data_IF_730085722155
#
_entry.id   IF_730085722155
#
_cell.length_a   1.000
_cell.length_b   1.000
_cell.length_c   1.000
_cell.angle_alpha   90.00
_cell.angle_beta   90.00
_cell.angle_gamma   90.00
#
_symmetry.space_group_name_H-M   'P 1'
#
loop_
_entity.id
_entity.type
_entity.pdbx_description
1 polymer ?
#
# COMPACT_ATOMS: atom_id res chain seq x y z
N UNK A 1 53.28 21.52 37.76
CA UNK A 1 52.71 21.70 36.76
C UNK A 1 51.70 21.08 36.59
N UNK A 2 50.35 21.73 36.45
CA UNK A 2 49.13 21.27 36.31
C UNK A 2 48.83 21.07 34.97
N UNK A 3 48.16 19.86 34.18
CA UNK A 3 48.06 19.56 32.46
C UNK A 3 46.29 19.75 32.93
N UNK A 4 46.12 21.30 32.34
CA UNK A 4 44.78 21.40 32.44
C UNK A 4 44.08 20.31 31.29
N UNK A 5 42.96 19.60 30.99
CA UNK A 5 42.61 18.15 30.42
C UNK A 5 41.43 18.80 30.07
N UNK A 6 40.95 19.48 28.64
CA UNK A 6 40.16 20.69 27.87
C UNK A 6 39.33 19.15 27.41
N UNK A 7 38.44 18.47 27.75
CA UNK A 7 37.65 17.69 27.09
C UNK A 7 36.61 18.29 25.88
N UNK A 8 36.81 18.04 24.54
CA UNK A 8 35.99 18.67 23.81
C UNK A 8 34.45 18.49 24.01
N UNK A 9 33.22 18.83 24.30
CA UNK A 9 31.84 18.30 24.51
C UNK A 9 31.85 18.52 22.78
N UNK A 10 31.75 17.34 22.25
CA UNK A 10 31.00 17.03 20.54
C UNK A 10 29.78 16.73 21.38
N UNK A 11 28.84 18.33 21.35
CA UNK A 11 27.41 18.58 20.98
C UNK A 11 27.10 18.11 19.65
N UNK A 12 26.65 16.94 19.45
CA UNK A 12 25.88 16.78 18.39
C UNK A 12 24.49 16.47 18.44
N UNK A 13 24.31 17.85 17.88
CA UNK A 13 23.21 18.10 17.06
C UNK A 13 22.66 17.28 16.55
N UNK A 14 21.82 16.36 17.14
CA UNK A 14 21.11 15.27 16.05
C UNK A 14 20.36 15.98 15.64
N UNK A 15 20.78 16.13 14.06
CA UNK A 15 19.86 16.65 12.90
C UNK A 15 18.45 15.52 12.85
N UNK A 16 16.99 16.22 13.09
CA UNK A 16 15.99 15.08 13.42
C UNK A 16 15.77 15.10 11.80
N UNK A 17 16.59 13.93 11.32
CA UNK A 17 15.83 13.58 10.04
C UNK A 17 14.41 13.88 9.96
N UNK A 18 13.80 14.69 8.49
CA UNK A 18 12.44 15.16 8.87
C UNK A 18 11.54 13.90 7.87
N UNK A 19 11.36 13.05 8.67
CA UNK A 19 10.99 11.66 8.43
C UNK A 19 9.23 12.09 7.88
N UNK A 20 9.11 13.18 7.52
CA UNK A 20 7.58 13.44 7.44
C UNK A 20 6.95 12.71 5.40
N UNK A 21 5.93 11.83 5.40
CA UNK A 21 5.76 11.34 4.43
C UNK A 21 4.95 12.59 3.40
N UNK A 22 5.31 12.65 2.13
CA UNK A 22 4.81 14.03 1.79
C UNK A 22 3.88 12.80 0.53
N UNK A 23 4.00 11.65 0.22
CA UNK A 23 2.94 10.70 -0.66
C UNK A 23 3.24 9.49 -0.20
N UNK A 24 2.57 8.37 -0.68
CA UNK A 24 2.63 6.73 -0.43
C UNK A 24 2.45 6.18 -1.74
N UNK A 25 2.97 4.99 -1.77
CA UNK A 25 2.38 4.21 -3.02
C UNK A 25 1.79 2.69 -2.06
N UNK A 26 0.77 2.05 -2.60
CA UNK A 26 0.28 1.23 -1.84
C UNK A 26 0.14 -0.40 -2.54
N UNK A 27 0.88 -0.79 -3.39
CA UNK A 27 0.24 -1.90 -4.55
C UNK A 27 0.01 -3.19 -3.34
N UNK A 28 -0.79 -3.70 -3.76
CA UNK A 28 -1.51 -5.02 -3.03
C UNK A 28 -1.23 -6.16 -4.14
N UNK A 29 -0.93 -7.03 -3.37
CA UNK A 29 -0.55 -8.44 -3.91
C UNK A 29 -1.37 -9.49 -3.46
N UNK A 30 -2.22 -9.78 -4.36
CA UNK A 30 -3.15 -11.25 -4.00
C UNK A 30 -3.47 -12.36 -5.30
N UNK A 31 -3.38 -13.96 -4.24
CA UNK A 31 -3.25 -15.29 -4.96
C UNK A 31 -4.91 -15.65 -4.42
N UNK A 32 -5.24 -15.72 -5.31
CA UNK A 32 -7.23 -16.66 -5.04
C UNK A 32 -6.47 -17.72 -4.73
N UNK A 33 -7.23 -18.31 -3.38
CA UNK A 33 -6.89 -20.12 -2.66
C UNK A 33 -8.32 -20.66 -2.50
N UNK A 34 -9.03 -21.01 -3.67
CA UNK A 34 -10.19 -22.01 -3.75
C UNK A 34 -11.10 -20.64 -3.85
N UNK A 35 -11.86 -20.22 -2.87
CA UNK A 35 -13.02 -19.34 -2.56
C UNK A 35 -12.48 -18.13 -1.52
N UNK A 36 -11.77 -18.29 -1.19
CA UNK A 36 -10.63 -17.34 0.15
C UNK A 36 -10.06 -16.89 -0.95
N UNK A 37 -9.04 -16.23 -0.47
CA UNK A 37 -7.81 -14.90 -0.84
C UNK A 37 -6.73 -14.64 0.07
N UNK A 38 -5.77 -14.74 -0.48
CA UNK A 38 -4.74 -14.57 0.68
C UNK A 38 -3.62 -13.72 -0.31
N UNK A 39 -3.15 -13.01 0.68
CA UNK A 39 -1.91 -11.94 0.00
C UNK A 39 -1.67 -11.15 1.07
N UNK A 40 -0.83 -9.68 0.47
CA UNK A 40 -0.12 -8.79 1.04
C UNK A 40 -0.87 -7.65 0.48
N UNK A 41 -0.60 -6.57 1.31
CA UNK A 41 -0.48 -4.91 0.82
C UNK A 41 0.72 -4.33 1.48
N UNK A 42 1.77 -3.66 0.61
CA UNK A 42 2.30 -3.24 1.42
C UNK A 42 2.54 -1.46 1.14
N UNK A 43 2.26 -0.50 2.26
CA UNK A 43 2.70 0.99 2.17
C UNK A 43 4.08 1.24 1.67
N UNK A 44 4.25 2.09 1.23
CA UNK A 44 5.71 2.83 1.15
C UNK A 44 5.67 4.27 0.72
N UNK A 45 6.01 4.89 1.64
CA UNK A 45 6.23 6.05 2.00
C UNK A 45 7.26 7.22 1.62
N UNK A 46 7.23 8.08 0.93
CA UNK A 46 8.19 9.15 0.42
C UNK A 46 8.19 10.57 0.75
N UNK A 47 9.65 11.35 1.09
CA UNK A 47 9.77 12.33 1.76
C UNK A 47 9.57 13.55 0.62
N UNK A 48 9.62 13.16 -1.03
CA UNK A 48 9.53 14.19 -1.62
C UNK A 48 8.61 13.66 -3.06
N UNK A 49 7.70 14.48 -3.39
CA UNK A 49 6.78 14.58 -4.25
C UNK A 49 7.90 13.77 -5.39
N UNK A 50 7.00 13.02 -6.64
CA UNK A 50 7.99 12.60 -7.51
C UNK A 50 8.66 13.59 -8.59
N UNK A 51 10.04 13.92 -8.36
CA UNK A 51 11.29 14.55 -9.25
C UNK A 51 11.37 13.77 -10.58
N UNK A 52 11.83 15.06 -11.33
CA UNK A 52 12.01 14.37 -12.81
C UNK A 52 13.45 13.92 -12.77
N UNK A 53 14.25 13.95 -11.92
CA UNK A 53 15.35 12.90 -11.44
C UNK A 53 15.03 11.88 -10.35
N UNK A 54 15.29 10.91 -11.49
CA UNK A 54 14.91 9.41 -10.74
C UNK A 54 15.90 9.00 -9.66
N UNK A 55 16.85 9.80 -9.81
CA UNK A 55 18.20 9.36 -8.98
C UNK A 55 18.44 9.22 -7.56
N UNK A 56 17.24 10.15 -7.31
CA UNK A 56 17.31 10.58 -5.26
C UNK A 56 16.40 9.16 -5.04
N UNK A 57 16.33 8.52 -4.34
CA UNK A 57 15.25 7.50 -3.78
C UNK A 57 15.13 8.53 -2.51
N UNK A 58 13.81 9.26 -2.61
CA UNK A 58 13.47 9.69 -1.53
C UNK A 58 12.22 9.25 -0.50
N UNK A 59 12.70 7.64 -0.59
CA UNK A 59 11.73 6.67 0.15
C UNK A 59 12.33 6.84 1.59
N UNK A 60 11.45 6.69 2.48
CA UNK A 60 11.18 6.92 4.21
C UNK A 60 11.69 5.47 4.81
N UNK A 61 10.02 4.66 4.62
CA UNK A 61 10.20 3.21 5.28
C UNK A 61 8.74 2.53 4.62
N UNK A 62 8.43 1.54 4.79
CA UNK A 62 7.28 1.37 4.72
C UNK A 62 6.79 0.35 5.75
N UNK A 63 5.26 0.27 5.37
CA UNK A 63 4.64 -0.99 5.96
C UNK A 63 3.65 -2.09 5.89
N UNK A 64 4.29 -2.96 5.94
CA UNK A 64 3.44 -4.20 5.19
C UNK A 64 2.67 -4.98 5.81
N UNK A 65 1.82 -5.13 5.40
CA UNK A 65 0.32 -5.97 5.82
C UNK A 65 0.11 -6.85 5.30
N UNK A 66 -0.23 -8.48 5.75
CA UNK A 66 -0.66 -9.75 5.69
C UNK A 66 -2.70 -9.12 5.28
N UNK A 67 -2.60 -10.07 4.57
CA UNK A 67 -4.62 -9.61 4.02
C UNK A 67 -4.70 -11.41 3.81
N UNK A 68 -5.37 -11.88 4.52
CA UNK A 68 -6.77 -13.19 4.78
C UNK A 68 -8.03 -12.38 4.01
N UNK A 69 -8.39 -13.08 3.10
CA UNK A 69 -10.22 -12.89 2.51
C UNK A 69 -10.58 -13.95 2.43
N UNK A 70 -11.95 -13.29 3.68
CA UNK A 70 -13.33 -14.96 2.79
C UNK A 70 -14.35 -14.43 1.99
N UNK A 71 -14.61 -15.45 0.99
CA UNK A 71 -15.68 -15.11 0.46
C UNK A 71 -17.00 -14.63 0.98
N UNK A 72 -17.34 -13.01 0.12
CA UNK A 72 -18.47 -13.23 0.03
C UNK A 72 -19.62 -13.20 -1.07
N UNK A 73 -20.68 -13.00 -1.01
CA UNK A 73 -21.80 -12.27 -2.03
C UNK A 73 -20.91 -11.20 -2.45
N UNK A 74 -20.71 -11.28 -4.50
CA UNK A 74 -20.22 -10.43 -5.04
C UNK A 74 -21.59 -8.85 -5.36
N UNK A 75 -20.44 -8.08 -5.43
CA UNK A 75 -21.62 -6.82 -5.64
C UNK A 75 -21.74 -6.53 -6.96
N UNK A 76 -22.86 -5.78 -7.28
CA UNK A 76 -23.10 -5.72 -8.51
C UNK A 76 -22.02 -5.07 -9.59
N UNK A 77 -22.07 -5.64 -10.76
CA UNK A 77 -20.86 -5.66 -11.84
C UNK A 77 -19.35 -6.71 -11.05
N UNK A 78 -19.32 -7.15 -10.14
CA UNK A 78 -18.02 -7.98 -9.66
C UNK A 78 -18.49 -9.65 -9.40
N UNK A 79 -17.17 -10.40 -10.41
CA UNK A 79 -17.08 -11.47 -10.22
C UNK A 79 -16.85 -12.29 -9.55
N UNK A 80 -15.60 -11.85 -8.33
CA UNK A 80 -15.53 -12.33 -7.43
C UNK A 80 -15.60 -11.05 -6.08
N UNK A 81 -15.50 -11.41 -4.88
CA UNK A 81 -15.42 -10.22 -3.51
C UNK A 81 -14.97 -11.28 -2.49
N UNK A 82 -14.03 -10.32 -1.73
CA UNK A 82 -13.95 -10.77 -0.27
C UNK A 82 -14.14 -9.96 0.99
N UNK A 83 -14.26 -9.87 2.08
CA UNK A 83 -14.31 -9.14 3.46
C UNK A 83 -12.67 -9.90 3.32
N UNK A 84 -12.12 -8.79 3.73
CA UNK A 84 -10.89 -8.49 4.18
C UNK A 84 -10.44 -8.52 5.47
N UNK A 85 -9.81 -9.42 6.29
CA UNK A 85 -9.09 -9.51 7.95
C UNK A 85 -7.56 -9.21 7.18
N UNK A 86 -7.16 -7.77 7.53
CA UNK A 86 -5.25 -7.21 7.15
C UNK A 86 -4.48 -7.53 8.95
N UNK A 87 -3.92 -7.83 8.58
CA UNK A 87 -2.75 -7.86 10.09
C UNK A 87 -1.51 -7.57 9.54
N UNK A 88 -1.28 -6.29 10.65
CA UNK A 88 0.69 -5.86 10.76
C UNK A 88 1.81 -7.12 10.57
N UNK A 89 2.72 -7.51 9.80
CA UNK A 89 3.46 -8.58 9.57
C UNK A 89 4.86 -7.56 9.49
N UNK A 90 5.71 -6.68 9.41
CA UNK A 90 6.40 -6.02 9.38
C UNK A 90 6.31 -4.35 8.65
N UNK A 91 7.17 -3.83 9.74
CA UNK A 91 7.10 -2.52 9.44
C UNK A 91 8.70 -2.12 9.78
N UNK A 92 9.63 -0.56 9.11
CA UNK A 92 10.57 -0.35 9.58
C UNK A 92 10.56 1.55 9.50
N UNK A 93 8.98 1.55 9.37
CA UNK A 93 8.54 3.06 10.44
C UNK A 93 8.83 3.34 11.36
N UNK A 94 9.10 4.68 11.99
CA UNK A 94 9.17 5.07 13.72
C UNK A 94 8.07 4.53 13.73
N UNK A 95 7.81 4.16 15.71
CA UNK A 95 6.78 3.38 16.23
C UNK A 95 4.97 4.59 15.97
N UNK A 96 5.57 5.74 16.08
CA UNK A 96 4.08 7.02 15.77
C UNK A 96 3.74 6.74 14.81
N UNK A 97 4.30 6.03 13.52
CA UNK A 97 3.86 6.02 12.18
C UNK A 97 3.29 4.46 11.84
N UNK A 98 3.95 3.68 12.58
CA UNK A 98 4.10 2.21 12.51
C UNK A 98 2.73 1.57 13.27
N UNK A 99 2.12 2.50 14.17
CA UNK A 99 0.79 1.73 15.15
C UNK A 99 -0.32 2.49 14.16
N UNK A 100 -0.35 3.08 13.26
CA UNK A 100 -1.55 4.08 12.58
C UNK A 100 -2.42 2.61 12.39
N UNK A 101 -3.51 2.25 12.65
CA UNK A 101 -4.74 1.31 12.69
C UNK A 101 -5.27 1.64 10.87
N UNK A 102 -4.90 2.86 10.05
CA UNK A 102 -5.49 3.40 9.00
C UNK A 102 -4.48 2.20 8.25
N UNK A 103 -3.25 1.56 8.27
CA UNK A 103 -2.85 0.59 7.92
C UNK A 103 -3.41 -0.84 7.25
N UNK A 104 -4.32 -1.07 8.27
CA UNK A 104 -5.12 -2.20 8.51
C UNK A 104 -6.30 -2.10 8.25
N UNK A 105 -6.84 -0.91 7.71
CA UNK A 105 -8.40 -0.44 7.06
C UNK A 105 -8.83 -0.96 6.11
N UNK A 106 -8.21 -1.78 5.19
CA UNK A 106 -8.78 -2.57 4.49
C UNK A 106 -9.50 -3.79 4.78
N UNK A 107 -11.09 -3.14 4.26
CA UNK A 107 -12.29 -4.58 4.66
C UNK A 107 -12.64 -5.19 3.35
N UNK A 108 -12.90 -5.25 2.38
CA UNK A 108 -12.95 -5.75 1.09
C UNK A 108 -12.47 -5.38 -0.35
N UNK A 109 -12.07 -6.38 -0.85
CA UNK A 109 -11.55 -6.10 -2.47
C UNK A 109 -12.38 -6.98 -3.05
N UNK A 110 -12.86 -6.50 -4.65
CA UNK A 110 -13.45 -7.34 -5.34
C UNK A 110 -12.76 -7.30 -7.04
N UNK A 111 -12.76 -8.11 -7.65
CA UNK A 111 -12.65 -8.03 -9.43
C UNK A 111 -13.78 -8.49 -9.95
N UNK A 112 -13.73 -7.73 -10.82
CA UNK A 112 -15.14 -7.80 -11.88
C UNK A 112 -14.68 -7.14 -13.64
N UNK A 113 -15.77 -6.51 -13.73
CA UNK A 113 -15.96 -5.86 -15.20
C UNK A 113 -15.08 -4.98 -15.07
N UNK A 114 -14.27 -4.13 -15.85
CA UNK A 114 -14.03 -2.78 -15.80
C UNK A 114 -14.93 -1.98 -15.68
N UNK A 115 -15.33 -0.84 -15.23
CA UNK A 115 -15.69 0.08 -15.16
C UNK A 115 -16.55 0.45 -17.17
N UNK A 116 -17.44 1.06 -17.34
CA UNK A 116 -18.18 1.01 -18.91
C UNK A 116 -17.13 2.99 -18.96
N UNK A 117 -16.90 3.75 -17.90
CA UNK A 117 -16.37 4.97 -17.63
C UNK A 117 -14.98 4.47 -18.11
N UNK A 118 -14.39 3.77 -17.61
CA UNK A 118 -12.54 3.61 -17.33
C UNK A 118 -12.11 2.85 -18.69
N UNK A 119 -13.36 1.98 -19.55
CA UNK A 119 -13.06 1.23 -20.66
C UNK A 119 -12.32 1.94 -21.96
N UNK A 120 -12.77 2.93 -22.36
CA UNK A 120 -11.55 3.76 -23.16
C UNK A 120 -10.56 4.01 -22.69
N UNK A 121 -10.04 4.23 -21.45
CA UNK A 121 -8.43 3.58 -21.15
C UNK A 121 -7.75 2.59 -20.76
N UNK A 122 -8.55 1.52 -20.56
CA UNK A 122 -8.18 -0.17 -20.53
C UNK A 122 -6.84 0.11 -21.90
N UNK A 123 -6.03 -0.79 -21.74
CA UNK A 123 -5.07 -1.09 -22.48
C UNK A 123 -5.50 -2.53 -23.07
N UNK A 124 -6.28 -3.32 -22.54
CA UNK A 124 -7.03 -4.30 -22.82
C UNK A 124 -8.72 -5.11 -22.68
N UNK A 125 -9.48 -4.08 -23.90
CA UNK A 125 -10.79 -3.43 -23.79
C UNK A 125 -10.96 -5.13 -23.77
N UNK A 126 -11.96 -5.86 -22.58
CA UNK A 126 -13.05 -7.21 -22.86
C UNK A 126 -11.84 -8.21 -22.59
N UNK A 127 -10.33 -7.88 -22.45
CA UNK A 127 -9.79 -9.17 -21.49
C UNK A 127 -9.18 -8.67 -20.16
N UNK A 128 -9.35 -7.50 -20.12
CA UNK A 128 -8.74 -6.84 -18.31
C UNK A 128 -9.97 -7.00 -17.48
N UNK A 129 -9.74 -7.56 -16.34
CA UNK A 129 -10.50 -7.27 -15.28
C UNK A 129 -10.38 -6.33 -14.08
N UNK A 130 -11.48 -5.14 -13.97
CA UNK A 130 -11.28 -4.36 -12.76
C UNK A 130 -11.25 -5.04 -11.57
N UNK A 131 -10.35 -4.13 -10.86
CA UNK A 131 -9.97 -4.30 -9.41
C UNK A 131 -10.48 -3.44 -8.51
N UNK A 132 -11.32 -3.56 -7.58
CA UNK A 132 -12.27 -2.56 -6.00
C UNK A 132 -11.79 -2.96 -5.05
N UNK A 133 -11.44 -1.95 -3.91
CA UNK A 133 -10.82 -1.88 -2.84
C UNK A 133 -12.17 -0.82 -2.18
N UNK A 134 -12.27 -1.05 -0.98
CA UNK A 134 -12.81 -0.43 0.00
C UNK A 134 -12.43 -0.42 1.36
N UNK A 135 -12.06 0.59 1.90
CA UNK A 135 -11.69 1.14 3.57
C UNK A 135 -12.61 1.72 4.29
N UNK A 136 -13.03 1.33 4.96
CA UNK A 136 -14.15 1.80 6.15
C UNK A 136 -15.55 2.65 5.59
N UNK A 137 -15.75 3.41 6.36
CA UNK A 137 -17.37 4.41 5.88
C UNK A 137 -16.70 5.44 4.47
N UNK A 138 -15.92 5.51 4.27
CA UNK A 138 -15.51 6.65 2.81
C UNK A 138 -14.83 5.52 1.95
N UNK A 139 -15.83 5.24 0.79
CA UNK A 139 -15.19 4.52 0.25
C UNK A 139 -14.38 4.89 -1.08
N UNK A 140 -13.47 4.34 -0.83
CA UNK A 140 -11.93 5.45 -1.82
C UNK A 140 -12.29 3.99 -2.95
N UNK A 141 -12.69 4.16 -4.56
CA UNK A 141 -12.98 3.19 -5.41
C UNK A 141 -11.25 3.18 -6.34
N UNK A 142 -10.66 2.90 -5.95
CA UNK A 142 -9.52 2.40 -6.74
C UNK A 142 -9.67 1.17 -7.46
N UNK A 143 -9.36 1.81 -8.66
CA UNK A 143 -9.41 1.14 -9.98
C UNK A 143 -7.96 0.57 -10.33
N UNK A 144 -8.00 -0.71 -10.53
CA UNK A 144 -6.75 -1.22 -11.41
C UNK A 144 -7.08 -2.36 -12.48
N UNK A 145 -6.50 -2.71 -13.35
CA UNK A 145 -7.02 -3.39 -14.78
C UNK A 145 -5.82 -4.46 -14.63
N UNK A 146 -6.22 -5.71 -14.56
CA UNK A 146 -4.93 -7.01 -14.73
C UNK A 146 -5.57 -8.14 -16.04
N UNK A 147 -4.29 -8.08 -16.82
CA UNK A 147 -4.66 -9.13 -17.53
C UNK A 147 -4.65 -10.85 -17.22
N UNK A 148 -5.32 -11.23 -17.10
CA UNK A 148 -4.86 -12.75 -16.60
C UNK A 148 -4.68 -13.44 -17.60
N UNK A 149 -2.96 -13.70 -17.81
CA UNK A 149 -1.94 -14.61 -18.97
C UNK A 149 -2.32 -15.89 -18.24
N UNK A 150 -3.23 -16.59 -17.78
CA UNK A 150 -3.77 -17.57 -17.06
C UNK A 150 -4.36 -18.72 -18.27
N UNK A 151 -5.08 -17.26 -19.34
CA UNK A 151 -5.83 -18.05 -19.94
C UNK A 151 -5.83 -18.24 -21.51
N UNK A 152 -4.52 -17.88 -21.94
CA UNK A 152 -3.78 -18.21 -23.25
C UNK A 152 -3.60 -19.66 -22.70
#
# INVERSE_FOLDING_TARGET
>A
MRILLVLPIVMSVACKVDDTPTWALDPIYVEPQGNDLYGFQSWEFFGKAWQKQQRKKHYLCSVVVELQGTSIDPCDGCDLAWSIESTLLETDCSDSFAENEAFTALQGLALGKVDSELEVDDPYPGDSVGGYVSYEEETWEAHGWAYPTAYD
#
